data_IF_712188514975
#
_entry.id   IF_712188514975
#
_cell.length_a   1.000
_cell.length_b   1.000
_cell.length_c   1.000
_cell.angle_alpha   90.00
_cell.angle_beta   90.00
_cell.angle_gamma   90.00
#
_symmetry.space_group_name_H-M   'P 1'
#
loop_
_entity.id
_entity.type
_entity.pdbx_description
1 polymer ?
#
# COMPACT_ATOMS: atom_id res chain seq x y z
N UNK A 1 -53.58 -35.26 -16.76
CA UNK A 1 -52.83 -35.85 -17.98
C UNK A 1 -51.38 -33.81 -17.54
N UNK A 2 -51.99 -32.83 -17.19
CA UNK A 2 -51.08 -32.12 -17.12
C UNK A 2 -50.50 -32.19 -15.96
N UNK A 3 -50.52 -31.81 -15.11
CA UNK A 3 -50.20 -32.22 -13.86
C UNK A 3 -48.86 -33.10 -13.90
N UNK A 4 -48.64 -34.26 -14.27
CA UNK A 4 -47.46 -35.21 -14.33
C UNK A 4 -46.37 -34.43 -15.48
N UNK A 5 -46.87 -34.09 -16.81
CA UNK A 5 -45.99 -33.42 -17.83
C UNK A 5 -45.12 -31.97 -16.47
N UNK A 6 -46.06 -31.47 -16.06
CA UNK A 6 -45.05 -30.01 -15.33
C UNK A 6 -44.34 -30.53 -14.23
N UNK A 7 -44.20 -31.95 -13.30
CA UNK A 7 -43.48 -31.94 -12.53
C UNK A 7 -42.54 -32.53 -13.08
N UNK A 8 -42.15 -33.28 -14.53
CA UNK A 8 -40.92 -34.04 -15.29
C UNK A 8 -40.61 -32.83 -15.83
N UNK A 9 -41.09 -31.90 -16.24
CA UNK A 9 -40.08 -30.37 -17.03
C UNK A 9 -39.41 -29.67 -15.70
N UNK A 10 -40.26 -29.88 -14.72
CA UNK A 10 -39.34 -29.31 -13.18
C UNK A 10 -38.31 -29.80 -12.61
N UNK A 11 -38.24 -31.11 -12.82
CA UNK A 11 -37.40 -32.35 -12.61
C UNK A 11 -35.88 -31.86 -13.14
N UNK A 12 -36.50 -32.13 -15.19
CA UNK A 12 -35.59 -31.97 -15.78
C UNK A 12 -34.56 -30.46 -15.89
N UNK A 13 -35.57 -29.02 -15.41
CA UNK A 13 -34.76 -27.73 -14.92
C UNK A 13 -34.10 -27.54 -13.98
N UNK A 14 -34.16 -28.51 -13.15
CA UNK A 14 -33.27 -28.73 -11.63
C UNK A 14 -31.90 -29.88 -12.02
N UNK A 15 -32.48 -30.84 -12.71
CA UNK A 15 -30.72 -31.54 -13.09
C UNK A 15 -30.07 -30.39 -13.89
N UNK A 16 -30.72 -29.87 -15.13
CA UNK A 16 -29.95 -29.05 -15.60
C UNK A 16 -29.01 -28.33 -14.94
N UNK A 17 -29.82 -27.63 -13.67
CA UNK A 17 -29.31 -26.39 -13.15
C UNK A 17 -28.37 -27.45 -12.61
N UNK A 18 -28.47 -28.43 -11.71
CA UNK A 18 -27.86 -29.14 -11.21
C UNK A 18 -26.22 -29.03 -11.69
N UNK A 19 -26.38 -29.95 -12.91
CA UNK A 19 -25.33 -29.70 -13.67
C UNK A 19 -24.33 -28.83 -14.36
N UNK A 20 -25.04 -27.85 -14.30
CA UNK A 20 -24.62 -25.87 -14.98
C UNK A 20 -23.78 -26.20 -13.57
N UNK A 21 -24.19 -26.24 -12.37
CA UNK A 21 -23.75 -26.05 -10.79
C UNK A 21 -22.36 -27.05 -11.02
N UNK A 22 -22.68 -28.10 -10.62
CA UNK A 22 -21.24 -28.85 -10.96
C UNK A 22 -20.42 -28.92 -12.30
N UNK A 23 -20.50 -28.42 -13.13
CA UNK A 23 -19.33 -28.27 -14.01
C UNK A 23 -18.59 -26.49 -13.88
N UNK A 24 -19.77 -25.81 -13.25
CA UNK A 24 -19.11 -24.38 -13.32
C UNK A 24 -18.04 -24.41 -11.86
N UNK A 25 -19.00 -25.54 -10.75
CA UNK A 25 -17.30 -25.93 -9.12
C UNK A 25 -16.68 -26.08 -10.25
N UNK A 26 -16.68 -27.37 -10.63
CA UNK A 26 -15.66 -28.58 -11.33
C UNK A 26 -14.13 -27.16 -11.93
N UNK A 27 -15.05 -26.12 -12.47
CA UNK A 27 -14.00 -25.40 -13.36
C UNK A 27 -13.36 -24.56 -12.49
N UNK A 28 -14.60 -23.73 -11.51
CA UNK A 28 -13.96 -22.75 -10.43
C UNK A 28 -12.92 -23.30 -9.38
N UNK A 29 -13.14 -24.39 -8.64
CA UNK A 29 -12.98 -25.13 -7.47
C UNK A 29 -11.82 -26.15 -8.43
N UNK A 30 -11.90 -26.87 -9.04
CA UNK A 30 -10.68 -28.14 -9.14
C UNK A 30 -9.67 -27.67 -10.62
N UNK A 31 -10.09 -27.09 -11.18
CA UNK A 31 -9.04 -26.91 -12.15
C UNK A 31 -8.10 -25.34 -12.05
N UNK A 32 -6.84 -26.44 -11.37
CA UNK A 32 -5.79 -25.87 -11.45
C UNK A 32 -5.13 -25.23 -12.33
N UNK A 33 -4.65 -23.80 -12.62
CA UNK A 33 -4.06 -23.31 -13.61
C UNK A 33 -2.99 -24.01 -14.30
N UNK A 34 -2.58 -24.77 -15.02
CA UNK A 34 -1.42 -25.22 -15.50
C UNK A 34 -0.26 -24.11 -15.65
N UNK A 35 0.65 -24.06 -14.44
CA UNK A 35 1.57 -23.08 -14.60
C UNK A 35 3.15 -23.52 -14.97
N UNK A 36 3.68 -23.11 -15.90
CA UNK A 36 5.04 -23.58 -16.23
C UNK A 36 6.23 -23.21 -15.87
N UNK A 37 6.09 -22.88 -14.53
CA UNK A 37 7.24 -22.27 -14.13
C UNK A 37 7.10 -22.54 -12.94
N UNK A 38 8.76 -22.77 -12.22
CA UNK A 38 8.63 -23.01 -11.04
C UNK A 38 8.65 -22.10 -10.12
N UNK A 39 7.41 -22.08 -9.56
CA UNK A 39 7.03 -21.55 -8.08
C UNK A 39 7.46 -21.25 -7.41
N UNK A 40 7.46 -20.14 -6.23
CA UNK A 40 7.95 -20.55 -4.75
C UNK A 40 7.25 -21.20 -4.03
N UNK A 41 7.16 -21.97 -2.98
CA UNK A 41 6.47 -22.20 -2.27
C UNK A 41 4.79 -21.78 -1.91
N UNK A 42 4.32 -22.66 -1.72
CA UNK A 42 2.64 -21.75 -1.67
C UNK A 42 1.84 -22.19 -0.47
N UNK A 43 1.14 -21.53 0.33
CA UNK A 43 0.22 -22.06 1.52
C UNK A 43 -0.50 -22.06 0.52
N UNK A 44 -1.65 -23.13 1.97
CA UNK A 44 -2.97 -23.65 1.27
C UNK A 44 -4.09 -22.49 0.80
N UNK A 45 -4.28 -22.43 -0.51
CA UNK A 45 -5.38 -21.16 -0.98
C UNK A 45 -6.89 -21.55 -1.05
N UNK A 46 -7.86 -20.76 -0.52
CA UNK A 46 -8.65 -20.78 -0.69
C UNK A 46 -9.20 -20.07 -2.45
N UNK A 47 -10.47 -21.41 -2.30
CA UNK A 47 -11.19 -21.53 -3.68
C UNK A 47 -11.42 -19.78 -4.30
N UNK A 48 -11.08 -19.44 -5.31
CA UNK A 48 -11.61 -17.53 -5.93
C UNK A 48 -10.51 -16.92 -5.16
N UNK A 49 -10.83 -16.69 -4.30
CA UNK A 49 -9.92 -15.60 -3.43
C UNK A 49 -8.74 -15.87 -2.98
N UNK A 50 -8.13 -17.15 -2.97
CA UNK A 50 -6.81 -17.52 -3.18
C UNK A 50 -6.31 -16.78 -1.35
N UNK A 51 -5.07 -16.28 -1.18
CA UNK A 51 -4.63 -16.01 -0.12
C UNK A 51 -5.16 -14.87 0.59
N UNK A 52 -6.42 -14.14 0.15
CA UNK A 52 -6.51 -13.07 0.47
C UNK A 52 -7.07 -12.74 2.26
N UNK A 53 -7.93 -13.68 2.53
CA UNK A 53 -7.88 -13.99 3.68
C UNK A 53 -6.34 -13.86 4.28
N UNK A 54 -5.37 -13.89 4.36
CA UNK A 54 -3.89 -13.56 4.92
C UNK A 54 -3.58 -12.15 4.84
N UNK A 55 -4.18 -11.32 3.87
CA UNK A 55 -4.13 -9.70 3.53
C UNK A 55 -4.79 -9.41 4.60
N UNK A 56 -6.43 -9.79 4.53
CA UNK A 56 -7.43 -8.87 5.52
C UNK A 56 -6.96 -8.98 6.68
N UNK A 57 -6.17 -9.26 7.60
CA UNK A 57 -5.24 -9.22 9.01
C UNK A 57 -5.78 -7.63 9.09
N UNK A 58 -5.52 -7.33 10.67
CA UNK A 58 -5.56 -6.19 11.02
C UNK A 58 -4.07 -5.82 11.23
N UNK A 59 -3.39 -6.70 11.22
CA UNK A 59 -1.73 -6.78 11.43
C UNK A 59 -1.19 -7.47 10.52
N UNK A 60 -1.51 -7.21 9.02
CA UNK A 60 -0.67 -7.63 7.24
C UNK A 60 0.40 -8.26 7.84
N UNK A 61 1.44 -7.48 8.54
CA UNK A 61 3.11 -7.70 8.55
C UNK A 61 3.12 -9.22 10.05
N UNK A 62 2.15 -9.12 10.75
CA UNK A 62 2.56 -10.17 11.48
C UNK A 62 1.78 -11.51 10.63
N UNK A 63 0.93 -11.21 9.79
CA UNK A 63 0.10 -12.36 9.41
C UNK A 63 1.34 -13.22 8.25
N UNK A 64 2.11 -11.97 7.17
CA UNK A 64 2.89 -12.19 6.86
C UNK A 64 3.90 -13.07 7.54
N UNK A 65 4.50 -12.19 8.63
CA UNK A 65 5.62 -13.10 9.19
C UNK A 65 5.29 -14.28 9.65
N UNK A 66 4.05 -14.80 9.77
CA UNK A 66 3.91 -15.88 10.36
C UNK A 66 3.89 -17.04 9.26
N UNK A 67 3.48 -16.88 7.77
CA UNK A 67 3.66 -17.49 6.58
C UNK A 67 4.93 -17.71 6.48
N UNK A 68 5.77 -16.75 6.09
CA UNK A 68 7.17 -16.83 6.12
C UNK A 68 7.76 -17.76 7.08
N UNK A 69 7.30 -17.41 8.45
CA UNK A 69 7.75 -18.79 9.49
C UNK A 69 7.45 -20.22 9.28
N UNK A 70 6.32 -20.20 8.41
CA UNK A 70 5.78 -21.63 8.18
C UNK A 70 6.40 -22.42 7.10
N UNK A 71 6.39 -21.28 6.04
CA UNK A 71 7.03 -22.35 4.45
C UNK A 71 7.76 -21.45 4.09
N UNK A 72 8.88 -20.73 4.50
CA UNK A 72 9.79 -20.32 4.48
C UNK A 72 10.05 -18.20 3.93
N UNK A 73 10.84 -18.56 3.41
CA UNK A 73 11.46 -16.50 3.06
C UNK A 73 11.17 -16.26 1.82
N UNK A 74 10.67 -17.37 1.12
CA UNK A 74 10.46 -16.91 -0.57
C UNK A 74 9.26 -17.89 -1.02
N UNK A 75 7.95 -16.94 -0.80
CA UNK A 75 6.61 -17.55 -1.09
C UNK A 75 5.93 -16.72 -2.18
N UNK A 76 5.24 -17.72 -3.17
CA UNK A 76 4.19 -17.47 -4.07
C UNK A 76 2.89 -17.42 -3.47
N UNK A 77 2.16 -15.99 -3.38
CA UNK A 77 0.77 -15.66 -2.77
C UNK A 77 -0.17 -15.47 -4.23
N UNK A 78 -1.36 -15.75 -3.99
CA UNK A 78 -2.60 -15.36 -5.34
C UNK A 78 -3.36 -14.50 -4.74
N UNK A 79 -3.75 -13.48 -5.30
CA UNK A 79 -5.32 -12.79 -4.45
C UNK A 79 -6.24 -12.47 -5.97
N UNK A 80 -7.28 -13.46 -5.67
CA UNK A 80 -7.60 -13.37 -7.05
C UNK A 80 -7.54 -14.38 -8.42
N UNK A 81 -6.61 -13.82 -9.50
CA UNK A 81 -5.59 -13.74 -10.31
C UNK A 81 -4.74 -12.50 -10.38
N UNK A 82 -4.53 -12.28 -9.09
CA UNK A 82 -3.24 -11.31 -8.98
C UNK A 82 -2.27 -12.02 -8.46
N UNK A 83 -1.04 -12.64 -9.17
CA UNK A 83 0.34 -13.23 -8.52
C UNK A 83 0.88 -12.47 -7.34
N UNK A 84 1.29 -13.00 -6.26
CA UNK A 84 2.35 -11.69 -5.28
C UNK A 84 2.96 -12.59 -5.42
N UNK A 85 4.19 -12.13 -5.17
CA UNK A 85 5.67 -12.78 -4.31
C UNK A 85 6.33 -12.17 -3.21
N UNK A 86 6.08 -13.28 -1.62
CA UNK A 86 6.52 -12.39 -0.73
C UNK A 86 7.81 -12.65 -0.64
N UNK A 87 8.65 -11.75 -0.08
CA UNK A 87 10.18 -12.20 0.29
C UNK A 87 10.50 -11.53 1.40
N UNK A 88 10.82 -12.81 2.45
CA UNK A 88 11.17 -11.87 3.61
C UNK A 88 12.48 -12.27 4.28
N UNK A 89 13.03 -12.83 3.41
CA UNK A 89 14.65 -12.83 3.61
C UNK A 89 15.60 -11.40 3.26
N UNK A 90 16.31 -10.94 3.84
CA UNK A 90 17.19 -9.92 3.67
C UNK A 90 18.35 -10.09 2.53
N UNK A 91 18.88 -11.28 2.31
CA UNK A 91 19.39 -12.05 1.51
C UNK A 91 18.82 -12.18 -0.12
N UNK A 92 17.88 -12.56 0.06
CA UNK A 92 16.96 -12.55 -1.26
C UNK A 92 16.43 -11.56 -2.02
N UNK A 93 16.59 -10.58 -0.79
CA UNK A 93 15.88 -8.86 -1.44
C UNK A 93 17.17 -8.38 -1.95
N UNK A 94 18.37 -8.23 -1.36
CA UNK A 94 19.41 -7.90 -1.63
C UNK A 94 19.77 -8.60 -2.92
N UNK A 95 19.71 -9.89 -3.41
CA UNK A 95 19.90 -10.51 -4.53
C UNK A 95 18.90 -10.23 -6.10
N UNK A 96 17.42 -9.96 -5.77
CA UNK A 96 16.45 -9.24 -6.22
C UNK A 96 16.97 -7.80 -6.70
N UNK A 97 17.32 -6.56 -5.98
CA UNK A 97 17.32 -5.47 -6.05
C UNK A 97 18.84 -5.10 -6.33
N UNK A 98 19.94 -6.55 -6.66
CA UNK A 98 21.18 -6.01 -7.39
C UNK A 98 21.25 -6.54 -8.90
N UNK A 99 20.59 -7.75 -8.82
CA UNK A 99 20.91 -8.49 -10.43
C UNK A 99 19.26 -8.51 -10.99
N UNK A 100 18.26 -8.18 -10.73
CA UNK A 100 16.71 -7.94 -11.09
C UNK A 100 16.66 -6.78 -10.97
N UNK A 101 17.18 -5.66 -11.05
CA UNK A 101 16.63 -4.18 -10.59
C UNK A 101 16.03 -4.00 -12.17
N UNK A 102 16.39 -3.68 -13.22
CA UNK A 102 15.49 -3.49 -14.27
C UNK A 102 14.24 -4.73 -14.11
N UNK A 103 14.03 -5.39 -13.65
CA UNK A 103 12.77 -6.46 -13.95
C UNK A 103 11.93 -5.88 -12.84
N UNK A 104 12.33 -5.49 -11.66
CA UNK A 104 11.79 -5.17 -10.24
C UNK A 104 10.87 -3.66 -10.36
N UNK A 105 11.97 -2.45 -10.47
CA UNK A 105 12.01 -1.34 -10.56
C UNK A 105 10.92 -1.02 -11.17
N UNK A 106 9.66 -1.02 -11.95
CA UNK A 106 8.65 -0.52 -11.75
C UNK A 106 7.86 -0.62 -10.83
N UNK A 107 7.15 0.37 -9.93
CA UNK A 107 5.66 0.02 -9.51
C UNK A 107 4.70 0.23 -10.22
N UNK A 108 3.66 -0.78 -10.63
CA UNK A 108 2.79 -0.81 -10.64
C UNK A 108 1.62 -0.25 -10.34
N UNK A 109 1.71 1.00 -9.86
CA UNK A 109 1.01 1.44 -9.14
C UNK A 109 -0.46 2.16 -10.04
N UNK A 110 -1.76 2.19 -9.60
CA UNK A 110 -2.74 3.12 -10.25
C UNK A 110 -2.38 4.59 -10.15
N UNK A 111 -2.11 5.00 -11.27
CA UNK A 111 -1.77 6.17 -11.59
C UNK A 111 -2.78 6.73 -12.76
N UNK A 112 -3.40 6.06 -12.63
CA UNK A 112 -4.99 6.78 -13.50
C UNK A 112 -6.16 7.10 -12.76
N UNK A 113 -6.44 6.75 -11.37
CA UNK A 113 -7.36 7.62 -10.32
C UNK A 113 -6.69 8.72 -9.60
N UNK A 114 -6.22 9.72 -10.08
CA UNK A 114 -6.03 10.81 -9.27
C UNK A 114 -5.48 10.60 -7.82
N UNK A 115 -3.95 10.42 -8.50
CA UNK A 115 -3.28 9.92 -7.61
C UNK A 115 -2.97 10.76 -6.42
N UNK A 116 -3.23 10.29 -4.90
CA UNK A 116 -2.46 10.72 -3.71
C UNK A 116 -1.10 11.19 -3.62
N UNK A 117 -0.01 10.97 -4.99
CA UNK A 117 0.72 11.03 -5.03
C UNK A 117 1.03 11.52 -6.10
N UNK A 118 -0.16 12.85 -6.75
CA UNK A 118 0.86 13.64 -7.92
C UNK A 118 0.71 12.86 -9.17
N UNK A 119 0.00 11.96 -9.62
CA UNK A 119 0.28 11.14 -10.48
C UNK A 119 1.00 10.36 -11.08
N UNK A 120 1.08 10.89 -12.38
CA UNK A 120 3.09 10.55 -13.19
C UNK A 120 3.90 10.61 -12.72
N UNK A 121 3.65 11.99 -11.86
CA UNK A 121 4.61 12.70 -11.61
C UNK A 121 5.11 12.91 -10.21
N UNK A 122 4.04 11.95 -9.17
CA UNK A 122 4.94 11.32 -8.20
C UNK A 122 6.25 10.97 -8.22
N UNK A 123 7.37 11.04 -7.42
CA UNK A 123 8.81 10.44 -7.11
C UNK A 123 8.02 8.98 -6.51
N UNK A 124 7.15 8.82 -5.65
CA UNK A 124 6.71 7.36 -5.28
C UNK A 124 6.12 6.21 -6.64
N UNK A 125 5.22 7.14 -7.53
CA UNK A 125 4.26 6.56 -8.53
C UNK A 125 4.96 6.73 -9.54
N UNK A 126 5.82 7.67 -9.88
CA UNK A 126 6.77 7.28 -11.37
C UNK A 126 7.19 6.57 -11.78
N UNK A 127 6.75 5.88 -12.99
CA UNK A 127 7.69 4.92 -13.38
C UNK A 127 8.98 4.87 -13.70
N UNK A 128 10.00 4.16 -13.56
CA UNK A 128 11.42 4.01 -13.56
C UNK A 128 11.63 4.56 -14.78
N UNK A 129 12.01 5.89 -14.79
CA UNK A 129 12.70 6.65 -16.29
C UNK A 129 12.81 7.95 -16.10
N UNK A 130 13.63 8.62 -17.07
CA UNK A 130 14.01 9.88 -16.75
C UNK A 130 13.43 10.68 -15.60
N UNK A 131 12.48 11.34 -15.70
CA UNK A 131 11.81 11.73 -14.49
C UNK A 131 11.74 11.34 -13.00
N UNK A 132 11.60 10.16 -12.77
CA UNK A 132 12.02 9.44 -11.55
C UNK A 132 13.77 9.61 -11.08
N UNK A 133 14.52 9.49 -11.97
CA UNK A 133 15.75 9.48 -11.96
C UNK A 133 16.09 11.00 -11.92
N UNK A 134 15.92 12.01 -12.37
CA UNK A 134 16.29 13.12 -11.61
C UNK A 134 15.49 13.32 -10.57
N UNK A 135 14.14 13.50 -10.33
CA UNK A 135 13.51 13.20 -9.26
C UNK A 135 14.18 12.46 -7.71
N UNK A 136 14.89 10.91 -7.67
CA UNK A 136 15.65 10.70 -7.00
C UNK A 136 16.98 11.23 -6.78
N UNK A 137 17.58 11.79 -8.07
CA UNK A 137 19.14 12.48 -8.06
C UNK A 137 18.76 13.77 -7.49
N UNK A 138 17.88 14.39 -7.24
CA UNK A 138 17.45 15.73 -6.52
C UNK A 138 17.27 15.74 -4.93
N UNK A 139 16.93 14.64 -4.67
CA UNK A 139 16.08 14.14 -3.49
C UNK A 139 17.54 13.99 -2.74
N UNK A 140 18.47 13.10 -3.25
CA UNK A 140 19.40 12.42 -2.78
C UNK A 140 20.74 13.46 -2.69
N UNK A 141 20.86 14.69 -3.59
CA UNK A 141 21.90 15.51 -3.54
C UNK A 141 21.30 16.75 -2.73
N UNK A 142 20.27 16.70 -2.40
CA UNK A 142 19.77 18.68 -2.19
C UNK A 142 19.13 18.06 -0.77
N UNK A 143 18.76 17.00 -0.42
CA UNK A 143 18.08 16.63 0.92
C UNK A 143 18.55 15.67 1.59
N UNK A 144 19.19 14.36 1.18
CA UNK A 144 19.72 13.42 1.91
C UNK A 144 21.12 12.99 1.44
N UNK A 145 21.68 13.45 0.43
CA UNK A 145 23.75 13.26 0.72
C UNK A 145 24.19 14.20 2.10
N UNK A 146 25.54 13.46 1.90
CA UNK A 146 26.11 14.13 3.26
C UNK A 146 26.10 15.53 3.83
N UNK A 147 26.78 16.23 2.25
CA UNK A 147 27.17 17.51 2.50
C UNK A 147 25.16 18.49 2.88
N UNK A 148 24.33 17.74 2.26
CA UNK A 148 22.92 18.18 2.73
C UNK A 148 22.75 18.26 4.38
N UNK A 149 23.03 16.73 4.20
CA UNK A 149 22.62 16.91 6.05
C UNK A 149 23.34 17.05 6.57
N UNK A 150 24.55 17.94 6.66
CA UNK A 150 25.72 18.70 7.17
C UNK A 150 25.36 19.85 7.20
N UNK A 151 25.01 20.42 6.31
CA UNK A 151 24.38 21.81 6.05
C UNK A 151 23.09 21.91 6.84
N UNK A 152 21.82 20.92 7.31
CA UNK A 152 20.98 20.58 7.56
C UNK A 152 20.41 20.40 8.89
N UNK A 153 21.98 20.01 9.54
CA UNK A 153 22.15 20.06 11.37
C UNK A 153 21.63 20.93 12.01
N UNK A 154 21.88 22.29 12.05
CA UNK A 154 21.39 23.26 12.57
C UNK A 154 20.00 23.40 13.09
N UNK A 155 19.07 23.27 11.57
CA UNK A 155 17.35 22.83 11.88
C UNK A 155 17.16 22.02 12.39
N UNK A 156 18.18 20.30 12.36
CA UNK A 156 17.41 19.50 12.90
C UNK A 156 17.83 19.68 14.81
N UNK A 157 18.60 20.47 15.10
CA UNK A 157 19.35 20.57 16.36
C UNK A 157 17.85 21.73 17.15
N UNK A 158 18.29 22.60 15.68
CA UNK A 158 16.99 23.59 16.46
C UNK A 158 15.27 23.27 16.89
N UNK A 159 14.84 22.31 15.74
CA UNK A 159 13.91 21.65 16.13
C UNK A 159 13.48 20.62 17.08
N UNK A 160 14.94 20.19 17.54
CA UNK A 160 14.83 19.14 18.59
C UNK A 160 14.25 19.77 20.25
N UNK A 161 15.35 21.14 20.36
CA UNK A 161 15.34 21.80 21.21
C UNK A 161 14.53 22.51 21.16
N UNK A 162 13.34 22.61 20.20
CA UNK A 162 11.98 23.27 20.34
C UNK A 162 11.22 22.10 21.19
N UNK A 163 11.50 20.97 20.84
CA UNK A 163 10.63 19.60 21.03
C UNK A 163 11.26 19.34 22.42
N UNK A 164 11.71 19.40 23.10
CA UNK A 164 12.85 19.07 24.36
C UNK A 164 11.69 20.44 25.25
N UNK A 165 12.16 21.47 25.35
CA UNK A 165 11.53 22.30 25.57
C UNK A 165 9.95 22.53 25.64
N UNK A 166 9.32 21.81 24.94
CA UNK A 166 8.36 21.82 25.16
C UNK A 166 7.30 20.93 26.10
N UNK A 167 8.32 20.05 25.76
CA UNK A 167 7.92 18.43 26.97
C UNK A 167 8.26 18.90 28.10
N UNK A 168 9.44 19.65 28.08
CA UNK A 168 10.09 20.35 29.74
C UNK A 168 8.94 21.20 30.23
N UNK A 169 8.18 21.67 29.49
CA UNK A 169 7.58 22.94 30.12
C UNK A 169 6.20 21.92 30.66
N UNK A 170 5.59 21.06 29.74
CA UNK A 170 4.48 20.37 29.98
C UNK A 170 4.63 19.52 31.40
N UNK A 171 5.73 19.14 31.37
CA UNK A 171 6.65 17.96 32.55
C UNK A 171 6.16 19.22 33.95
N UNK A 172 6.74 20.22 33.43
CA UNK A 172 7.05 21.36 34.84
C UNK A 172 5.20 21.56 35.19
N UNK A 173 4.42 21.29 34.40
CA UNK A 173 3.07 21.84 34.45
C UNK A 173 1.76 20.77 35.24
N UNK A 174 2.53 19.43 35.01
CA UNK A 174 2.15 17.40 35.54
C UNK A 174 1.14 17.68 34.02
N UNK A 175 1.19 18.25 32.99
CA UNK A 175 0.24 18.41 32.02
C UNK A 175 0.97 16.46 31.34
N UNK A 176 -0.47 15.71 30.94
CA UNK A 176 -0.16 14.61 30.06
C UNK A 176 0.00 15.00 28.28
N UNK A 177 1.15 14.31 27.94
CA UNK A 177 1.77 14.12 26.96
C UNK A 177 1.26 12.98 25.49
N UNK A 178 0.92 13.45 24.25
CA UNK A 178 0.78 12.55 23.45
C UNK A 178 2.59 12.73 22.74
N UNK A 179 3.34 11.69 23.10
CA UNK A 179 4.46 11.52 22.41
C UNK A 179 4.49 11.46 21.21
N UNK A 180 3.94 10.48 20.61
CA UNK A 180 3.58 10.16 19.17
C UNK A 180 2.98 11.29 18.28
N UNK A 181 2.67 12.21 18.63
CA UNK A 181 1.70 13.57 18.11
C UNK A 181 2.95 14.23 18.20
N UNK A 182 3.78 14.58 19.42
CA UNK A 182 4.85 15.21 19.22
C UNK A 182 5.84 15.04 18.38
N UNK A 183 6.34 13.64 18.68
CA UNK A 183 7.35 13.23 17.80
C UNK A 183 7.04 13.57 16.12
N UNK A 184 5.34 13.71 15.51
CA UNK A 184 5.28 13.74 14.61
C UNK A 184 5.08 15.24 14.44
N UNK A 185 4.90 15.97 14.67
CA UNK A 185 5.20 17.65 14.70
C UNK A 185 6.82 17.86 14.50
N UNK A 186 7.68 17.47 15.95
CA UNK A 186 8.98 17.48 15.37
C UNK A 186 9.34 16.72 13.82
N UNK A 187 9.21 15.47 13.40
CA UNK A 187 9.50 15.34 12.15
C UNK A 187 8.88 16.23 10.76
N UNK A 188 7.74 16.57 10.75
CA UNK A 188 7.18 17.54 10.09
C UNK A 188 7.65 19.00 9.95
N UNK A 189 8.26 19.45 11.16
CA UNK A 189 8.53 20.52 10.85
C UNK A 189 9.91 20.73 10.73
N UNK A 190 10.84 19.65 11.01
CA UNK A 190 12.18 19.19 10.71
C UNK A 190 11.98 19.10 9.24
N UNK A 191 11.33 18.73 8.33
CA UNK A 191 11.16 18.01 7.29
C UNK A 191 10.59 19.50 6.24
N UNK A 192 9.64 20.44 7.15
CA UNK A 192 9.44 21.45 6.25
C UNK A 192 10.65 22.32 6.29
N UNK A 193 11.29 22.90 7.44
CA UNK A 193 12.17 23.43 7.16
C UNK A 193 13.40 23.13 6.37
N UNK A 194 14.02 22.02 6.48
CA UNK A 194 14.44 21.87 5.25
C UNK A 194 14.48 21.60 3.91
N UNK A 195 13.14 21.86 3.93
CA UNK A 195 12.54 22.15 1.47
C UNK A 195 12.25 23.35 1.57
N UNK A 196 11.38 23.85 2.61
CA UNK A 196 10.89 25.42 2.60
C UNK A 196 11.84 26.46 3.13
N UNK A 197 12.70 26.05 4.12
CA UNK A 197 13.05 27.03 4.79
C UNK A 197 12.41 27.75 5.91
N UNK A 198 11.44 26.98 6.18
CA UNK A 198 10.30 27.65 7.56
C UNK A 198 9.66 26.38 8.37
N UNK A 199 9.35 26.47 9.48
CA UNK A 199 8.76 25.32 10.15
C UNK A 199 7.34 25.77 9.87
N UNK A 200 6.53 24.43 9.76
CA UNK A 200 5.04 24.53 9.74
C UNK A 200 4.13 25.08 10.77
N UNK A 201 5.06 25.12 12.16
CA UNK A 201 4.20 25.12 13.28
C UNK A 201 4.28 26.58 13.33
N UNK A 202 4.67 27.94 12.93
CA UNK A 202 4.77 29.13 13.33
C UNK A 202 3.41 29.97 12.78
N UNK A 203 3.14 29.91 11.44
CA UNK A 203 2.17 31.03 11.13
C UNK A 203 0.65 30.15 11.04
N UNK A 204 -0.30 31.04 11.18
CA UNK A 204 -2.07 30.09 10.37
C UNK A 204 -2.78 29.32 10.51
N UNK A 205 -2.25 28.10 11.22
CA UNK A 205 -2.69 26.95 10.92
C UNK A 205 -2.23 25.96 9.71
N UNK A 206 -1.39 26.90 8.97
CA UNK A 206 -0.51 25.81 7.82
C UNK A 206 0.18 24.43 7.97
N UNK A 207 0.30 24.31 9.59
CA UNK A 207 0.74 23.17 10.32
C UNK A 207 -0.11 21.78 10.48
N UNK A 208 -1.61 22.45 11.02
CA UNK A 208 -2.30 21.65 11.06
C UNK A 208 -2.61 21.21 9.86
N UNK A 209 -2.91 21.93 8.92
CA UNK A 209 -3.38 21.28 7.51
C UNK A 209 -2.65 20.44 7.01
N UNK A 210 -1.49 20.62 7.06
CA UNK A 210 -0.20 19.88 6.85
C UNK A 210 -0.48 18.24 7.35
N UNK A 211 -0.34 18.18 9.05
CA UNK A 211 -0.69 17.38 9.56
C UNK A 211 -1.86 16.50 9.31
N UNK A 212 -2.74 17.18 9.03
CA UNK A 212 -4.17 16.35 8.76
C UNK A 212 -4.17 15.97 7.07
N UNK A 213 -3.71 16.75 6.14
CA UNK A 213 -3.20 16.00 5.04
C UNK A 213 -1.99 14.51 5.38
N UNK A 214 -1.35 14.63 6.15
CA UNK A 214 -0.29 13.21 6.12
C UNK A 214 -0.65 12.54 6.89
N UNK A 215 -1.54 12.83 7.78
CA UNK A 215 -2.29 11.66 8.83
C UNK A 215 -3.43 10.49 7.82
N UNK A 216 -4.07 11.68 7.22
CA UNK A 216 -5.14 11.57 6.11
C UNK A 216 -4.64 10.37 5.09
N UNK A 217 -3.34 10.81 4.99
CA UNK A 217 -2.53 10.37 3.33
C UNK A 217 -2.09 8.69 3.98
N UNK A 218 -1.87 8.61 5.34
CA UNK A 218 -0.88 7.07 5.93
C UNK A 218 -2.57 6.42 6.30
N UNK A 219 -3.60 7.29 6.69
CA UNK A 219 -4.67 6.25 6.51
C UNK A 219 -5.61 5.61 5.18
N UNK A 220 -4.98 6.04 4.10
CA UNK A 220 -5.20 5.97 2.91
C UNK A 220 -4.34 4.78 2.54
N UNK A 221 -3.20 4.89 2.89
CA UNK A 221 -2.15 3.85 2.22
C UNK A 221 -2.47 2.68 2.33
N UNK A 222 -3.38 2.02 3.61
CA UNK A 222 -3.59 0.90 3.71
C UNK A 222 -4.41 0.80 2.62
N UNK A 223 -5.83 1.17 2.28
CA UNK A 223 -6.68 1.46 1.58
C UNK A 223 -6.22 1.28 0.23
N UNK A 224 -4.96 2.42 -0.30
CA UNK A 224 -4.66 2.67 -1.38
C UNK A 224 -3.42 1.12 -1.78
N UNK A 225 -3.22 0.21 -0.80
CA UNK A 225 -2.93 -1.13 -0.78
C UNK A 225 -3.90 -1.67 -1.33
N UNK A 226 -4.56 -2.20 -0.67
CA UNK A 226 -5.88 -2.81 -1.01
C UNK A 226 -6.38 -2.69 -2.50
N UNK A 227 -6.62 -1.21 -2.89
CA UNK A 227 -7.16 -0.66 -4.18
C UNK A 227 -6.03 -1.56 -4.89
N UNK A 228 -5.02 -1.39 -4.87
CA UNK A 228 -4.11 -1.99 -5.91
C UNK A 228 -3.93 -3.23 -6.10
N UNK A 229 -4.15 -4.40 -4.89
CA UNK A 229 -4.08 -5.50 -5.04
C UNK A 229 -5.78 -5.85 -6.03
N UNK A 230 -6.64 -5.11 -5.62
CA UNK A 230 -8.01 -5.44 -6.30
C UNK A 230 -8.66 -5.17 -6.81
N UNK A 231 -7.37 -4.01 -7.65
CA UNK A 231 -7.93 -3.61 -8.85
C UNK A 231 -8.00 -4.19 -10.23
N UNK A 232 -7.34 -5.18 -10.19
CA UNK A 232 -7.46 -6.36 -11.78
C UNK A 232 -8.68 -6.96 -11.64
N UNK A 233 -9.29 -7.61 -10.45
CA UNK A 233 -10.42 -8.57 -10.39
C UNK A 233 -11.68 -7.29 -10.66
N UNK A 234 -11.80 -6.70 -9.78
CA UNK A 234 -13.27 -5.47 -9.82
C UNK A 234 -12.84 -4.44 -10.88
N UNK A 235 -11.78 -3.86 -11.50
CA UNK A 235 -12.05 -3.33 -12.54
C UNK A 235 -13.20 -3.84 -13.83
N UNK A 236 -12.85 -5.05 -13.76
CA UNK A 236 -13.72 -6.19 -14.79
C UNK A 236 -14.99 -6.30 -14.39
N UNK A 237 -15.32 -5.57 -13.23
CA UNK A 237 -16.84 -5.39 -12.73
C UNK A 237 -16.83 -3.48 -12.70
N UNK A 238 -16.30 -2.82 -13.08
CA UNK A 238 -16.41 -1.88 -13.34
C UNK A 238 -16.44 -1.14 -11.69
N UNK A 239 -16.31 -1.37 -10.90
CA UNK A 239 -15.75 -1.00 -9.69
C UNK A 239 -14.23 -0.32 -9.02
N UNK A 240 -14.71 0.38 -8.54
CA UNK A 240 -13.13 1.34 -7.99
C UNK A 240 -13.32 1.85 -7.09
N UNK A 241 -12.48 1.02 -6.06
CA UNK A 241 -12.31 1.14 -4.75
C UNK A 241 -11.54 2.56 -4.12
N UNK A 242 -11.77 3.16 -2.89
CA UNK A 242 -11.64 4.64 -3.04
C UNK A 242 -11.56 5.50 -3.52
N UNK A 243 -11.86 5.59 -4.73
CA UNK A 243 -11.37 6.67 -6.11
C UNK A 243 -11.99 8.24 -5.39
N UNK A 244 -13.00 8.21 -5.02
CA UNK A 244 -13.60 9.48 -4.09
C UNK A 244 -12.87 9.83 -3.22
N UNK A 245 -12.32 9.01 -2.03
CA UNK A 245 -11.58 9.39 -1.33
C UNK A 245 -10.01 9.65 -1.08
N UNK A 246 -9.48 8.80 -2.70
CA UNK A 246 -8.44 9.33 -2.94
C UNK A 246 -8.26 10.71 -4.01
N UNK A 247 -9.37 11.11 -4.34
CA UNK A 247 -9.09 12.19 -5.09
C UNK A 247 -9.74 13.45 -4.57
N UNK A 248 -10.73 13.09 -3.30
CA UNK A 248 -10.42 14.24 -2.42
C UNK A 248 -8.96 14.76 -1.59
N UNK A 249 -8.42 13.55 -1.14
CA UNK A 249 -7.26 13.90 -0.92
C UNK A 249 -6.00 14.58 -1.32
N UNK A 250 -5.96 13.97 -2.39
CA UNK A 250 -5.06 14.98 -3.71
C UNK A 250 -5.25 15.98 -4.02
N UNK A 251 -7.06 16.48 -4.15
CA UNK A 251 -7.19 17.98 -4.27
C UNK A 251 -6.97 18.63 -3.38
N UNK A 252 -7.03 18.16 -2.44
CA UNK A 252 -6.24 19.07 -0.79
C UNK A 252 -4.91 19.47 -0.69
N UNK A 253 -3.93 18.37 -1.36
CA UNK A 253 -2.70 18.98 -1.57
C UNK A 253 -2.26 19.87 -2.88
N UNK A 254 -2.93 19.98 -3.56
CA UNK A 254 -2.88 20.81 -4.79
C UNK A 254 -3.56 22.51 -4.05
N UNK A 255 -4.21 22.36 -3.21
CA UNK A 255 -4.84 23.62 -2.33
C UNK A 255 -3.73 24.01 -1.20
#
# INVERSE_FOLDING_TARGET
MGAIVSNDVQNCFFYILLCIFSILFYFFFLKKPKVHYDLPPSPPSLPIIGHLHHLLSLFIHKSLQKLSSKYGPLLYLRVFNVPIVLVSSSSIAYEIFTAQDDNVSTRDLPTNEGSLFFGSFGFVTAPYREHWKFMKKLIVTKLLGPQALKKSQSVRAEELERFYLNLFDKAMKNESVDIAKEVMKLINNTICKMIIGRSCSEENGEAEKVRDLVDKSDALGKKFFFAAILRKPLKKIGISLFKKELMDVSRKFDE
#
